data_IF_098803814137
#
_entry.id   IF_098803814137
#
_cell.length_a   1.000
_cell.length_b   1.000
_cell.length_c   1.000
_cell.angle_alpha   90.00
_cell.angle_beta   90.00
_cell.angle_gamma   90.00
#
_symmetry.space_group_name_H-M   'P 1'
#
loop_
_entity.id
_entity.type
_entity.pdbx_description
1 polymer ?
#
# COMPACT_ATOMS: atom_id res chain seq x y z
N UNK A 1 -17.79 -3.65 -19.79
CA UNK A 1 -17.92 -5.51 -19.22
C UNK A 1 -15.87 -5.74 -19.38
N UNK A 2 -15.94 -6.63 -18.81
CA UNK A 2 -14.30 -7.17 -18.50
C UNK A 2 -14.35 -8.87 -19.11
N UNK A 3 -13.61 -9.01 -20.02
CA UNK A 3 -13.64 -10.44 -20.56
C UNK A 3 -13.47 -11.57 -19.66
N UNK A 4 -14.44 -12.38 -19.68
CA UNK A 4 -14.74 -13.33 -18.59
C UNK A 4 -12.96 -14.06 -18.22
N UNK A 5 -11.99 -14.23 -19.28
CA UNK A 5 -10.57 -14.87 -19.20
C UNK A 5 -9.75 -14.45 -18.79
N UNK A 6 -10.04 -12.47 -17.81
CA UNK A 6 -8.83 -11.87 -17.27
C UNK A 6 -9.42 -12.31 -15.74
N UNK A 7 -10.48 -13.51 -15.60
CA UNK A 7 -10.84 -13.97 -13.89
C UNK A 7 -10.50 -12.41 -13.36
N UNK A 8 -11.76 -11.35 -13.11
CA UNK A 8 -11.45 -10.11 -12.56
C UNK A 8 -11.44 -10.04 -10.81
N UNK A 9 -10.27 -9.98 -10.40
CA UNK A 9 -10.74 -10.01 -8.82
C UNK A 9 -11.00 -8.19 -8.30
N UNK A 10 -12.09 -8.15 -7.39
CA UNK A 10 -11.80 -6.89 -7.20
C UNK A 10 -10.63 -6.94 -5.80
N UNK A 11 -10.09 -5.73 -5.44
CA UNK A 11 -9.20 -5.37 -4.20
C UNK A 11 -9.71 -4.43 -3.96
N UNK A 12 -9.05 -4.14 -1.64
CA UNK A 12 -9.44 -3.35 -1.11
C UNK A 12 -7.90 -2.54 -1.38
N UNK A 13 -7.13 -3.19 -1.08
CA UNK A 13 -5.94 -2.57 -1.24
C UNK A 13 -4.80 -2.50 -2.36
N UNK A 14 -4.41 -1.64 -2.95
CA UNK A 14 -3.20 -1.76 -4.11
C UNK A 14 -1.80 -0.49 -3.55
N UNK A 15 -1.05 -0.89 -4.20
CA UNK A 15 0.00 0.02 -4.37
C UNK A 15 -0.06 0.57 -5.63
N UNK A 16 0.39 2.35 -5.55
CA UNK A 16 0.51 3.52 -6.75
C UNK A 16 1.76 4.45 -6.49
N UNK A 17 2.38 4.42 -7.78
CA UNK A 17 3.16 5.46 -7.66
C UNK A 17 2.65 6.83 -8.05
N UNK A 18 3.36 7.74 -7.47
CA UNK A 18 2.02 9.40 -7.69
C UNK A 18 3.78 10.35 -7.89
N UNK A 19 3.09 11.05 -8.28
CA UNK A 19 3.68 12.55 -8.25
C UNK A 19 2.55 13.84 -8.15
N UNK A 20 3.06 14.32 -6.86
CA UNK A 20 2.33 15.43 -5.88
C UNK A 20 2.37 16.73 -6.86
N UNK A 21 1.78 17.00 -7.42
CA UNK A 21 1.13 18.58 -8.16
C UNK A 21 1.36 19.52 -6.86
N UNK A 22 0.05 20.77 -7.35
CA UNK A 22 -0.40 21.54 -6.49
C UNK A 22 -0.90 21.01 -5.36
N UNK A 23 0.17 21.09 -3.68
CA UNK A 23 -0.86 20.75 -2.94
C UNK A 23 0.18 21.65 -2.21
N UNK A 24 -1.23 22.66 -0.99
CA UNK A 24 -0.35 23.50 0.11
C UNK A 24 -0.44 22.23 1.15
N UNK A 25 -0.61 21.37 1.44
CA UNK A 25 -0.74 20.44 2.52
C UNK A 25 0.15 19.15 2.35
N UNK A 26 0.68 18.84 3.30
CA UNK A 26 1.61 17.77 3.55
C UNK A 26 0.78 16.39 3.85
N UNK A 27 1.33 15.41 2.70
CA UNK A 27 0.31 13.97 2.62
C UNK A 27 1.61 13.10 3.50
N UNK A 28 0.74 12.17 4.34
CA UNK A 28 1.03 11.60 4.95
C UNK A 28 0.63 10.43 5.43
N UNK A 29 0.84 9.23 6.47
CA UNK A 29 -0.51 8.37 6.34
C UNK A 29 -1.44 8.55 6.98
N UNK A 30 -2.38 8.05 6.50
CA UNK A 30 -3.99 8.38 7.49
C UNK A 30 -4.62 9.26 6.12
N UNK A 31 -3.77 9.86 5.24
CA UNK A 31 -4.42 11.00 4.52
C UNK A 31 -5.67 10.49 3.89
N UNK A 32 -6.81 10.95 3.58
CA UNK A 32 -7.69 9.80 2.80
C UNK A 32 -7.82 10.86 1.53
N UNK A 33 -8.04 10.66 0.01
CA UNK A 33 -8.33 11.61 -1.37
C UNK A 33 -9.34 10.32 -1.84
N UNK A 34 -9.96 10.80 -2.74
CA UNK A 34 -10.84 10.23 -4.04
C UNK A 34 -9.76 10.22 -4.77
N UNK A 35 -9.95 8.78 -5.46
CA UNK A 35 -9.35 8.12 -6.30
C UNK A 35 -10.07 8.16 -7.67
N UNK A 36 -9.72 8.38 -8.20
CA UNK A 36 -10.06 8.29 -9.87
C UNK A 36 -9.49 7.56 -10.72
N UNK A 37 -9.73 6.43 -11.07
CA UNK A 37 -8.98 5.63 -11.92
C UNK A 37 -10.39 4.51 -12.86
N UNK A 38 -9.85 5.58 -14.56
CA UNK A 38 -11.17 4.79 -15.20
C UNK A 38 -12.64 5.58 -14.47
N UNK A 39 -13.04 4.45 -14.57
CA UNK A 39 -14.92 4.35 -14.51
C UNK A 39 -14.52 4.68 -12.48
N UNK A 40 -13.91 4.26 -11.30
CA UNK A 40 -13.45 4.20 -10.51
C UNK A 40 -13.33 5.74 -9.76
N UNK A 41 -14.57 5.61 -8.84
CA UNK A 41 -14.43 7.24 -7.96
C UNK A 41 -14.81 6.99 -6.34
N UNK A 42 -14.25 6.22 -5.62
CA UNK A 42 -13.69 6.44 -4.54
C UNK A 42 -13.22 6.71 -3.45
N UNK A 43 -13.06 7.35 -2.48
CA UNK A 43 -12.24 7.63 -1.26
C UNK A 43 -11.69 6.19 -0.80
N UNK A 44 -10.13 6.64 -0.78
CA UNK A 44 -8.85 5.68 -0.45
C UNK A 44 -8.33 6.38 0.94
N UNK A 45 -7.81 5.56 1.59
CA UNK A 45 -6.99 6.27 2.96
C UNK A 45 -5.37 5.49 2.46
N UNK A 46 -4.80 6.52 2.67
CA UNK A 46 -3.06 5.86 2.65
C UNK A 46 -2.98 5.33 4.07
N UNK A 47 -2.60 3.98 3.66
CA UNK A 47 -2.08 2.99 4.75
C UNK A 47 -0.49 3.28 5.10
N UNK A 48 0.43 2.98 3.68
CA UNK A 48 1.85 3.36 4.19
C UNK A 48 1.96 4.30 3.21
N UNK A 49 3.47 4.75 3.19
CA UNK A 49 3.83 5.77 2.17
C UNK A 49 5.61 5.52 2.21
N UNK A 50 6.29 5.83 1.42
CA UNK A 50 7.90 5.13 1.35
C UNK A 50 8.78 6.51 1.65
N UNK A 51 7.88 7.62 1.75
CA UNK A 51 8.92 9.01 2.71
C UNK A 51 8.00 8.93 3.43
N UNK A 52 8.37 9.66 4.76
CA UNK A 52 7.45 10.05 6.06
C UNK A 52 6.42 11.00 5.56
N UNK A 53 6.15 11.96 4.77
CA UNK A 53 5.62 13.27 3.66
C UNK A 53 6.13 13.90 2.66
N UNK A 54 4.97 14.20 1.59
CA UNK A 54 5.21 14.30 0.49
C UNK A 54 4.24 15.95 0.64
N UNK A 55 5.21 16.67 -0.30
CA UNK A 55 5.36 17.82 -0.82
C UNK A 55 4.96 18.02 -2.52
N UNK A 56 4.75 19.63 -2.98
CA UNK A 56 4.62 19.45 -4.57
C UNK A 56 5.47 19.39 -5.05
N UNK A 57 6.03 18.28 -6.17
CA UNK A 57 7.22 17.75 -7.08
C UNK A 57 7.54 16.47 -6.33
N UNK A 58 7.10 16.17 -5.18
CA UNK A 58 7.59 14.55 -4.84
C UNK A 58 6.68 13.47 -5.52
N UNK A 59 7.61 12.55 -5.90
CA UNK A 59 7.29 11.26 -6.40
C UNK A 59 7.61 10.02 -5.31
N UNK A 60 6.76 9.61 -4.97
CA UNK A 60 6.24 8.22 -4.29
C UNK A 60 5.89 6.74 -4.10
N UNK A 61 6.18 5.77 -3.73
CA UNK A 61 5.04 4.68 -3.77
C UNK A 61 4.13 4.85 -2.91
N UNK A 62 3.04 4.46 -2.56
CA UNK A 62 2.26 4.48 -1.87
C UNK A 62 1.25 3.49 -1.97
N UNK A 63 1.25 2.96 -1.04
CA UNK A 63 -0.47 1.87 -0.33
C UNK A 63 -1.22 2.31 0.18
N UNK A 64 -2.25 2.56 -1.04
CA UNK A 64 -3.77 2.58 -0.45
C UNK A 64 -4.64 1.67 -0.19
N UNK A 65 -5.87 1.89 0.59
CA UNK A 65 -6.81 1.13 0.84
C UNK A 65 -7.92 1.51 0.72
N UNK A 66 -9.22 1.13 -0.27
CA UNK A 66 -10.76 1.71 -0.61
C UNK A 66 -11.61 1.69 0.92
N UNK A 67 -12.04 2.97 1.01
CA UNK A 67 -13.12 3.09 2.51
C UNK A 67 -14.03 2.06 2.13
N UNK A 68 -15.08 2.00 1.21
CA UNK A 68 -16.16 1.51 1.23
C UNK A 68 -16.64 0.83 0.48
N UNK A 69 -15.98 0.26 -0.59
CA UNK A 69 -16.25 -1.26 -2.02
C UNK A 69 -14.80 -1.48 -2.34
N UNK A 70 -14.55 -2.57 -2.71
CA UNK A 70 -13.36 -3.20 -3.54
C UNK A 70 -13.84 -2.91 -4.35
N UNK A 71 -12.62 -2.56 -5.54
CA UNK A 71 -12.67 -2.04 -6.82
C UNK A 71 -11.92 -2.96 -7.65
N UNK A 72 -12.36 -3.25 -8.63
CA UNK A 72 -11.62 -3.66 -9.94
C UNK A 72 -10.58 -2.98 -10.79
N UNK A 73 -9.23 -2.97 -10.02
CA UNK A 73 -8.17 -2.29 -10.98
C UNK A 73 -7.02 -3.31 -11.68
N UNK A 74 -6.40 -2.82 -12.64
CA UNK A 74 -4.89 -3.46 -13.18
C UNK A 74 -3.73 -2.52 -12.64
N UNK A 75 -2.46 -3.34 -13.17
CA UNK A 75 -1.55 -2.16 -13.04
C UNK A 75 -1.27 -1.72 -14.39
N UNK A 76 -0.38 -0.68 -14.19
CA UNK A 76 -0.31 0.18 -15.14
C UNK A 76 -1.57 1.38 -15.87
N UNK A 77 -2.46 1.02 -14.80
CA UNK A 77 -3.55 1.83 -14.86
C UNK A 77 -3.38 3.59 -14.56
N UNK A 78 -4.01 4.55 -14.91
CA UNK A 78 -3.08 5.78 -14.90
C UNK A 78 -4.49 6.24 -13.33
N UNK A 79 -4.72 6.84 -12.81
CA UNK A 79 -4.67 7.21 -11.29
C UNK A 79 -4.96 8.96 -11.19
N UNK A 80 -5.93 9.58 -10.63
CA UNK A 80 -5.79 10.85 -10.27
C UNK A 80 -6.32 11.02 -8.77
N UNK A 81 -5.42 11.64 -7.99
CA UNK A 81 -5.53 11.86 -6.58
C UNK A 81 -6.97 13.52 -6.55
N UNK A 82 -7.83 13.30 -5.73
CA UNK A 82 -8.85 14.75 -6.41
C UNK A 82 -9.28 14.92 -4.22
N UNK A 83 -9.27 16.29 -4.27
CA UNK A 83 -9.67 16.74 -3.04
C UNK A 83 -10.09 18.44 -3.61
N UNK A 84 -11.77 18.34 -4.32
CA UNK A 84 -11.79 19.83 -5.30
C UNK A 84 -11.03 19.74 -6.29
N UNK A 85 -9.73 19.78 -6.49
CA UNK A 85 -8.57 20.06 -7.63
C UNK A 85 -7.46 18.71 -7.92
N UNK A 86 -6.90 18.35 -8.73
CA UNK A 86 -6.18 17.43 -8.77
C UNK A 86 -5.10 17.57 -8.18
N UNK A 87 -4.66 16.63 -7.32
CA UNK A 87 -4.09 16.77 -6.07
C UNK A 87 -2.25 16.05 -6.61
N UNK A 88 -2.51 14.80 -6.98
CA UNK A 88 -1.87 14.26 -7.54
C UNK A 88 -1.90 12.97 -8.79
N UNK A 89 -1.09 12.96 -9.56
CA UNK A 89 -1.26 12.04 -10.38
C UNK A 89 -0.58 10.54 -10.93
N UNK A 90 -0.60 9.69 -11.13
CA UNK A 90 0.08 8.43 -10.70
C UNK A 90 -0.52 7.22 -10.98
N UNK A 91 0.23 5.94 -11.79
CA UNK A 91 0.03 4.88 -11.94
C UNK A 91 -0.35 3.60 -10.87
N UNK A 92 -1.16 2.62 -11.23
CA UNK A 92 -1.54 1.86 -10.00
C UNK A 92 -0.13 0.69 -10.47
N UNK A 93 0.64 0.05 -9.42
CA UNK A 93 1.79 -0.36 -9.38
C UNK A 93 1.47 -2.14 -9.55
N UNK A 94 1.09 -2.24 -8.32
CA UNK A 94 0.54 -3.63 -8.04
C UNK A 94 -1.31 -3.61 -6.96
N UNK A 95 -1.47 -4.74 -7.21
CA UNK A 95 -2.85 -5.06 -6.90
C UNK A 95 -2.74 -5.59 -5.81
N UNK A 96 -3.27 -5.63 -4.36
CA UNK A 96 -3.04 -6.34 -3.34
C UNK A 96 -3.78 -7.21 -3.34
N UNK A 97 -3.96 -8.27 -3.72
CA UNK A 97 -5.16 -9.58 -3.17
C UNK A 97 -4.81 -10.11 -1.85
N UNK A 98 -5.70 -10.19 -0.72
CA UNK A 98 -5.05 -10.51 0.25
C UNK A 98 -5.47 -12.62 0.48
N UNK A 99 -4.56 -12.79 -0.28
CA UNK A 99 -4.60 -14.21 0.03
C UNK A 99 -3.09 -14.71 0.52
N UNK A 100 -3.29 -14.48 1.93
CA UNK A 100 -2.56 -15.26 3.02
C UNK A 100 -3.11 -16.17 3.91
N UNK A 101 -3.55 -17.53 3.91
CA UNK A 101 -3.97 -18.15 4.68
C UNK A 101 -2.81 -18.39 5.25
N UNK A 102 -2.90 -17.56 6.35
CA UNK A 102 -1.14 -17.69 7.57
C UNK A 102 -1.99 -18.73 8.31
N UNK A 103 -1.40 -19.90 8.48
CA UNK A 103 -1.33 -21.02 9.79
C UNK A 103 -0.55 -20.23 10.48
N UNK A 104 -0.99 -20.02 11.45
CA UNK A 104 -0.17 -19.00 13.17
C UNK A 104 0.46 -20.02 13.75
N UNK A 105 1.72 -21.37 13.78
CA UNK A 105 2.27 -21.77 14.01
C UNK A 105 3.82 -21.92 13.81
N UNK A 106 4.71 -21.68 14.08
CA UNK A 106 6.09 -21.79 13.99
C UNK A 106 6.89 -20.96 15.44
N UNK A 107 6.59 -21.57 16.88
CA UNK A 107 7.35 -21.26 17.75
C UNK A 107 9.12 -21.64 17.50
N UNK A 108 9.59 -20.70 16.84
CA UNK A 108 11.43 -20.85 17.06
C UNK A 108 11.53 -20.85 18.38
N UNK A 109 11.92 -22.17 19.04
CA UNK A 109 12.60 -22.17 20.66
C UNK A 109 14.10 -21.77 19.76
N UNK A 110 14.38 -20.76 20.75
CA UNK A 110 16.32 -20.20 20.52
C UNK A 110 17.45 -20.70 21.51
N UNK A 111 17.80 -21.84 20.71
CA UNK A 111 18.78 -22.93 21.23
C UNK A 111 19.94 -21.14 22.04
N UNK A 112 20.20 -21.44 23.43
CA UNK A 112 21.25 -20.46 23.62
C UNK A 112 22.30 -21.35 24.33
N UNK A 113 23.34 -21.73 23.27
CA UNK A 113 24.41 -22.48 23.96
C UNK A 113 25.38 -21.04 24.08
N UNK A 114 26.05 -21.09 25.68
CA UNK A 114 27.41 -20.43 25.46
C UNK A 114 27.88 -21.41 27.12
N UNK A 115 28.73 -21.87 26.48
CA UNK A 115 30.58 -21.99 27.67
C UNK A 115 30.51 -21.04 28.92
N UNK A 116 30.86 -21.19 29.90
CA UNK A 116 32.08 -21.29 30.78
C UNK A 116 32.64 -22.33 31.66
N UNK A 117 33.51 -22.95 31.81
CA UNK A 117 34.77 -22.77 32.48
C UNK A 117 35.26 -23.10 33.74
N UNK A 118 35.44 -24.20 34.37
CA UNK A 118 35.57 -24.81 35.29
C UNK A 118 36.87 -25.02 35.81
N UNK A 119 37.48 -23.78 36.61
CA UNK A 119 39.01 -23.95 37.43
C UNK A 119 38.61 -25.18 38.88
N UNK A 120 39.43 -25.76 38.27
CA UNK A 120 39.83 -27.28 39.51
C UNK A 120 40.33 -26.21 40.47
N UNK A 121 40.44 -25.74 41.87
CA UNK A 121 40.93 -25.91 42.49
C UNK A 121 40.50 -26.74 44.08
N UNK A 122 41.45 -27.46 44.87
CA UNK A 122 42.10 -27.88 45.51
C UNK A 122 41.49 -29.70 45.82
#
# INVERSE_FOLDING_TARGET
MVSPTLNPQACWEFEGEILVLHHPTTISSGYQAMVHCGSIRETASIVKISKECLRTGDKAIIHFRFIKHPEYMTPGQRMVLREGRTKAVGNIVQIITQTTPTHPNARTKQNKTNSRDTAVEI
#
